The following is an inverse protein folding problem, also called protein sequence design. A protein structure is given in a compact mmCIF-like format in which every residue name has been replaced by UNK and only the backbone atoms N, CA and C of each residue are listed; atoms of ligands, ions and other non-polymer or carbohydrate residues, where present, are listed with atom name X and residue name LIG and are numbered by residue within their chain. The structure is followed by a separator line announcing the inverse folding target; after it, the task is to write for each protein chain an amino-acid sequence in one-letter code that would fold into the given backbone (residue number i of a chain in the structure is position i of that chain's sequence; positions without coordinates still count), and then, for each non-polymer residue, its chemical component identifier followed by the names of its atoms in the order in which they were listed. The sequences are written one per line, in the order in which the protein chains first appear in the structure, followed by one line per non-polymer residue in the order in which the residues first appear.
data_IF_969834489780
#
_entry.id   IF_969834489780
#
_cell.length_a   1.000
_cell.length_b   1.000
_cell.length_c   1.000
_cell.angle_alpha   90.00
_cell.angle_beta   90.00
_cell.angle_gamma   90.00
#
_symmetry.space_group_name_H-M   'P 1'
#
loop_
_entity.id
_entity.type
_entity.pdbx_description
1 polymer ?
#
# COMPACT_ATOMS: atom_id res chain seq x y z
N UNK A 1 -16.47 -0.84 -21.21
CA UNK A 1 -17.08 -0.10 -20.91
C UNK A 1 -18.71 -0.11 -20.26
N UNK A 2 -19.20 -1.09 -21.04
CA UNK A 2 -20.73 -1.88 -21.23
C UNK A 2 -20.87 -2.77 -19.49
N UNK A 3 -20.23 -3.15 -19.27
CA UNK A 3 -19.74 -3.77 -17.99
C UNK A 3 -20.23 -3.52 -16.56
N UNK A 4 -19.10 -2.62 -16.64
CA UNK A 4 -18.61 -1.82 -15.55
C UNK A 4 -19.90 -0.81 -14.94
N UNK A 5 -20.87 -0.46 -16.17
CA UNK A 5 -21.93 0.35 -15.78
C UNK A 5 -22.93 -0.67 -15.49
N UNK A 6 -22.97 -1.92 -15.95
CA UNK A 6 -24.38 -3.63 -15.61
C UNK A 6 -24.07 -3.12 -14.42
N UNK A 7 -22.75 -3.81 -13.60
CA UNK A 7 -21.93 -4.04 -12.22
C UNK A 7 -22.49 -2.83 -11.02
N UNK A 8 -22.21 -1.98 -11.45
CA UNK A 8 -22.59 -0.39 -10.70
C UNK A 8 -24.14 -0.33 -10.32
N UNK A 9 -25.01 -0.21 -11.51
CA UNK A 9 -26.31 -0.58 -11.47
C UNK A 9 -26.94 -1.66 -10.55
N UNK A 10 -26.36 -2.98 -10.48
CA UNK A 10 -26.79 -3.80 -9.69
C UNK A 10 -26.50 -4.10 -8.53
N UNK A 11 -25.89 -3.13 -7.62
CA UNK A 11 -24.81 -3.08 -6.76
C UNK A 11 -25.40 -1.77 -5.55
N UNK A 12 -26.39 -0.80 -6.21
CA UNK A 12 -26.72 0.57 -5.92
C UNK A 12 -25.69 1.78 -5.21
N UNK A 13 -24.92 1.17 -6.49
CA UNK A 13 -23.45 2.46 -6.37
C UNK A 13 -24.11 3.79 -7.18
N UNK A 14 -23.97 4.76 -6.24
CA UNK A 14 -23.85 6.09 -6.64
C UNK A 14 -23.12 6.71 -7.58
N UNK A 15 -23.32 6.96 -8.82
CA UNK A 15 -22.47 6.87 -9.87
C UNK A 15 -21.81 8.29 -9.47
N UNK A 16 -22.29 8.79 -9.06
CA UNK A 16 -21.31 10.51 -8.75
C UNK A 16 -20.11 10.50 -7.49
N UNK A 17 -20.71 8.75 -6.89
CA UNK A 17 -19.68 9.00 -5.70
C UNK A 17 -17.84 8.14 -6.49
N UNK A 18 -18.24 7.48 -7.57
CA UNK A 18 -16.92 6.70 -8.69
C UNK A 18 -16.84 7.81 -9.61
N UNK A 19 -17.27 9.11 -9.66
CA UNK A 19 -17.07 9.76 -10.86
C UNK A 19 -16.21 10.79 -9.59
N UNK A 20 -16.66 11.00 -8.49
CA UNK A 20 -15.52 11.67 -7.57
C UNK A 20 -14.50 11.01 -7.30
N UNK A 21 -14.78 9.48 -6.66
CA UNK A 21 -13.21 9.45 -6.66
C UNK A 21 -12.23 9.25 -7.99
N UNK A 22 -12.55 9.06 -9.42
CA UNK A 22 -12.41 9.40 -10.17
C UNK A 22 -11.77 10.87 -10.67
N UNK A 23 -12.02 11.58 -10.26
CA UNK A 23 -11.66 13.16 -10.55
C UNK A 23 -10.92 13.83 -9.26
N UNK A 24 -10.67 12.95 -8.37
CA UNK A 24 -9.84 12.97 -7.00
C UNK A 24 -8.62 12.16 -7.33
N UNK A 25 -8.36 11.73 -8.19
CA UNK A 25 -7.36 10.30 -8.59
C UNK A 25 -6.31 10.47 -9.69
N UNK A 26 -5.51 11.68 -9.01
CA UNK A 26 -3.94 11.51 -9.52
C UNK A 26 -3.26 10.43 -8.66
N UNK A 27 -3.65 9.10 -8.12
CA UNK A 27 -3.35 8.26 -7.60
C UNK A 27 -3.91 7.49 -6.22
N UNK A 28 -4.97 8.61 -5.55
CA UNK A 28 -5.36 8.22 -4.32
C UNK A 28 -6.34 7.01 -4.12
N UNK A 29 -7.36 6.96 -4.93
CA UNK A 29 -8.99 7.27 -5.52
C UNK A 29 -8.91 5.06 -5.47
N UNK A 30 -7.47 4.64 -5.54
CA UNK A 30 -7.56 3.02 -6.05
C UNK A 30 -7.76 2.14 -5.09
N UNK A 31 -7.20 2.62 -3.55
CA UNK A 31 -7.28 1.55 -2.61
C UNK A 31 -8.75 2.06 -1.73
N UNK A 32 -9.15 3.10 -2.14
CA UNK A 32 -10.61 3.28 -1.45
C UNK A 32 -11.70 2.27 -2.39
N UNK A 33 -11.38 2.37 -3.93
CA UNK A 33 -12.40 1.95 -4.53
C UNK A 33 -12.06 0.24 -4.70
N UNK A 34 -11.24 0.01 -4.50
CA UNK A 34 -10.94 -2.01 -3.38
C UNK A 34 -11.26 -2.34 -2.55
N UNK A 35 -11.00 -1.42 -1.50
CA UNK A 35 -11.68 -1.21 -0.77
C UNK A 35 -13.36 -1.72 -0.40
N UNK A 36 -13.81 -0.79 -1.42
CA UNK A 36 -15.47 -0.35 -1.01
C UNK A 36 -16.24 -1.74 -2.38
N UNK A 37 -15.41 -2.32 -3.17
CA UNK A 37 -15.14 -3.41 -4.16
C UNK A 37 -15.56 -4.82 -3.30
N UNK A 38 -14.48 -4.79 -2.31
CA UNK A 38 -14.53 -6.20 -1.60
C UNK A 38 -15.38 -6.62 -0.55
N UNK A 39 -16.13 -5.01 0.06
CA UNK A 39 -17.17 -4.78 1.06
C UNK A 39 -18.46 -5.67 1.15
N UNK A 40 -18.90 -5.28 -0.50
CA UNK A 40 -20.50 -5.49 -0.76
C UNK A 40 -20.72 -6.81 -0.84
N UNK A 41 -19.74 -8.13 -1.15
CA UNK A 41 -20.54 -9.31 -0.98
C UNK A 41 -19.71 -10.32 -0.17
N UNK A 42 -19.41 -10.65 0.91
CA UNK A 42 -18.91 -11.44 1.95
C UNK A 42 -19.43 -11.46 3.36
N UNK A 43 -20.43 -12.19 3.74
CA UNK A 43 -20.41 -12.48 5.61
C UNK A 43 -19.60 -13.86 5.51
N UNK A 44 -19.21 -14.16 4.23
CA UNK A 44 -17.80 -14.88 4.87
C UNK A 44 -16.37 -15.14 4.60
N UNK A 45 -15.59 -14.66 4.75
CA UNK A 45 -14.46 -14.14 4.50
C UNK A 45 -14.28 -12.52 5.00
N UNK A 46 -13.15 -12.49 6.09
CA UNK A 46 -12.65 -11.53 7.13
C UNK A 46 -11.63 -11.22 5.79
N UNK A 47 -11.37 -10.05 5.10
CA UNK A 47 -10.33 -10.11 4.01
C UNK A 47 -9.86 -8.78 5.27
N UNK A 48 -8.38 -9.38 5.12
CA UNK A 48 -7.53 -8.78 6.05
C UNK A 48 -7.71 -7.09 5.80
N UNK A 49 -7.96 -6.67 6.89
CA UNK A 49 -7.49 -4.85 6.93
C UNK A 49 -6.41 -4.49 6.45
N UNK A 50 -6.56 -3.28 6.08
CA UNK A 50 -5.20 -2.74 5.51
C UNK A 50 -3.81 -2.97 6.12
N UNK A 51 -3.80 -2.94 7.88
CA UNK A 51 -3.08 -2.41 8.64
C UNK A 51 -2.51 -4.70 8.37
N UNK A 52 -3.62 -5.50 8.79
CA UNK A 52 -3.52 -7.38 8.75
C UNK A 52 -2.30 -7.35 7.50
N UNK A 53 -3.04 -7.13 6.11
CA UNK A 53 -2.00 -7.03 5.12
C UNK A 53 -0.13 -6.86 5.39
N UNK A 54 -0.52 -5.24 5.86
CA UNK A 54 1.23 -4.79 5.69
C UNK A 54 1.78 -5.97 7.16
N UNK A 55 1.11 -6.22 8.05
CA UNK A 55 1.64 -6.90 9.03
C UNK A 55 2.42 -8.16 8.56
N UNK A 56 1.14 -8.62 7.59
CA UNK A 56 1.13 -9.90 7.07
C UNK A 56 2.95 -10.33 6.07
N UNK A 57 2.70 -9.63 5.24
CA UNK A 57 3.95 -8.90 4.06
C UNK A 57 5.31 -8.61 4.84
N UNK A 58 5.09 -7.78 5.76
CA UNK A 58 6.66 -7.10 6.54
C UNK A 58 6.93 -8.58 7.26
N UNK A 59 5.83 -9.75 8.17
CA UNK A 59 6.19 -10.69 8.95
C UNK A 59 7.02 -11.04 7.66
N UNK A 60 6.40 -11.61 6.74
CA UNK A 60 7.32 -12.66 5.57
C UNK A 60 8.64 -11.88 5.30
N UNK A 61 8.44 -10.87 4.61
CA UNK A 61 9.95 -10.11 4.25
C UNK A 61 11.04 -10.27 5.37
N UNK A 62 10.97 -10.01 6.37
CA UNK A 62 11.70 -10.07 7.73
C UNK A 62 12.02 -11.95 8.18
N UNK A 63 11.30 -12.90 7.41
CA UNK A 63 11.81 -13.99 7.28
C UNK A 63 12.36 -14.45 6.27
N UNK A 64 12.23 -13.64 5.14
CA UNK A 64 12.87 -13.98 4.11
C UNK A 64 14.55 -13.45 4.00
N UNK A 65 14.95 -12.47 4.71
CA UNK A 65 15.87 -11.58 4.66
C UNK A 65 16.52 -11.49 5.95
N UNK A 66 17.47 -11.02 6.00
CA UNK A 66 18.98 -10.76 7.45
C UNK A 66 18.64 -9.39 7.54
N UNK A 67 17.57 -8.94 8.09
CA UNK A 67 17.84 -6.99 8.70
C UNK A 67 18.83 -6.97 10.06
N UNK A 68 19.87 -6.16 9.79
CA UNK A 68 20.42 -5.27 11.09
C UNK A 68 19.53 -4.39 11.99
N UNK A 69 20.21 -3.96 13.07
CA UNK A 69 18.77 -3.26 13.61
C UNK A 69 18.57 -1.82 12.74
N UNK A 70 18.88 -0.65 12.43
CA UNK A 70 19.21 0.45 11.61
C UNK A 70 17.82 0.19 10.43
N UNK A 71 18.23 -1.32 9.31
CA UNK A 71 17.39 -1.56 8.43
C UNK A 71 15.71 -2.48 9.24
N UNK A 72 16.32 -2.73 10.23
CA UNK A 72 14.40 -3.14 11.16
C UNK A 72 13.85 -1.43 11.30
N UNK A 73 14.29 -0.91 11.92
CA UNK A 73 13.78 0.27 12.42
C UNK A 73 13.16 1.34 11.07
N UNK A 74 13.59 1.06 10.13
CA UNK A 74 13.73 1.75 8.27
C UNK A 74 11.79 0.86 7.89
N UNK A 75 12.24 -0.70 8.39
CA UNK A 75 11.39 -1.12 7.99
C UNK A 75 9.81 -0.64 8.88
N UNK A 76 10.03 -0.19 9.92
CA UNK A 76 8.86 0.23 10.44
C UNK A 76 8.47 1.54 10.43
N UNK A 77 9.10 2.59 9.89
CA UNK A 77 8.98 3.73 9.12
C UNK A 77 8.20 3.41 7.93
N UNK A 78 8.57 2.37 7.04
CA UNK A 78 7.96 1.93 5.91
C UNK A 78 6.27 1.58 6.05
N UNK A 79 6.58 0.46 7.76
CA UNK A 79 5.22 -0.07 7.68
C UNK A 79 4.72 0.82 7.88
N UNK A 80 4.37 2.26 8.65
CA UNK A 80 3.50 3.34 9.11
C UNK A 80 3.10 3.81 7.61
N UNK A 81 3.68 4.23 6.61
CA UNK A 81 2.89 4.79 5.68
C UNK A 81 2.76 3.91 4.84
N UNK A 82 2.85 2.58 4.64
CA UNK A 82 2.04 1.32 4.32
C UNK A 82 0.76 1.08 5.06
N UNK A 83 0.67 1.09 6.00
CA UNK A 83 -0.82 0.64 6.51
C UNK A 83 -1.60 1.82 6.52
N UNK A 84 -0.91 3.32 5.55
CA UNK A 84 -2.10 4.39 5.02
C UNK A 84 -2.43 4.35 3.67
N UNK A 85 -1.23 4.00 3.19
CA UNK A 85 -0.90 4.11 1.48
C UNK A 85 -0.83 2.98 0.84
N UNK A 86 -0.51 1.75 1.16
CA UNK A 86 -0.50 0.43 0.53
C UNK A 86 0.12 0.39 -0.45
N UNK A 87 1.12 1.31 -0.42
CA UNK A 87 2.41 1.48 -2.04
C UNK A 87 3.29 2.02 -1.03
N UNK A 88 4.67 1.54 -1.74
CA UNK A 88 5.55 2.72 -1.55
C UNK A 88 6.46 2.77 -3.03
N UNK A 89 7.07 4.09 -2.79
CA UNK A 89 7.69 4.54 -4.22
C UNK A 89 9.17 5.15 -3.44
N UNK A 90 10.06 5.50 -4.53
CA UNK A 90 11.43 6.06 -3.79
C UNK A 90 10.92 7.17 -3.48
N UNK A 91 10.45 8.36 -4.62
CA UNK A 91 10.12 9.45 -4.29
C UNK A 91 9.53 9.63 -2.78
N UNK A 92 8.58 8.63 -2.29
CA UNK A 92 8.10 8.72 -0.95
C UNK A 92 9.19 8.84 -0.19
N UNK A 93 9.92 8.54 0.43
CA UNK A 93 10.99 8.60 1.00
C UNK A 93 11.49 9.72 1.34
N UNK A 94 11.37 10.86 -0.08
CA UNK A 94 11.77 12.68 0.01
C UNK A 94 10.33 13.54 0.57
N UNK A 95 9.02 12.58 0.09
CA UNK A 95 8.31 13.40 0.48
C UNK A 95 7.27 13.02 1.59
N UNK A 96 6.82 12.28 1.93
CA UNK A 96 6.24 11.54 3.34
C UNK A 96 7.14 11.78 4.65
N UNK A 97 6.30 12.74 5.57
CA UNK A 97 7.03 13.21 7.01
C UNK A 97 7.57 12.15 7.81
N UNK A 98 7.11 10.61 7.58
CA UNK A 98 7.31 9.62 8.46
C UNK A 98 8.84 9.02 8.27
N UNK A 99 9.26 8.85 6.95
CA UNK A 99 10.14 8.37 5.91
C UNK A 99 11.06 9.76 5.91
N UNK A 100 11.07 10.82 5.60
CA UNK A 100 11.85 12.38 5.49
C UNK A 100 12.16 12.28 6.68
N UNK A 101 11.64 13.35 7.56
CA UNK A 101 12.13 13.30 9.09
C UNK A 101 13.13 12.47 9.31
N UNK A 102 13.45 11.01 8.71
CA UNK A 102 14.11 10.23 9.29
C UNK A 102 15.56 10.16 8.65
N UNK A 103 15.94 11.02 7.30
CA UNK A 103 17.09 11.57 6.79
C UNK A 103 16.22 10.92 5.02
N UNK A 104 14.89 10.59 4.37
CA UNK A 104 14.65 10.46 3.56
C UNK A 104 15.58 9.48 2.66
N UNK A 105 15.61 9.33 1.29
CA UNK A 105 15.98 8.34 0.35
C UNK A 105 17.44 8.25 0.06
N UNK A 106 17.71 9.53 0.76
CA UNK A 106 19.45 9.73 1.01
C UNK A 106 19.84 8.38 2.18
N UNK A 107 19.22 8.65 2.99
CA UNK A 107 19.65 7.64 4.36
C UNK A 107 19.50 6.29 4.25
N UNK A 108 18.06 6.39 3.05
CA UNK A 108 17.39 4.93 3.03
C UNK A 108 18.86 3.92 2.15
N UNK A 109 18.96 5.15 1.11
CA UNK A 109 20.14 4.03 0.17
C UNK A 109 21.13 3.45 0.88
N UNK A 110 21.51 4.62 1.92
CA UNK A 110 23.01 4.22 2.93
C UNK A 110 22.26 2.74 3.97
N UNK A 111 21.66 2.55 4.00
CA UNK A 111 21.22 1.53 5.46
C UNK A 111 20.84 0.11 4.30
N UNK A 112 19.86 0.35 3.55
CA UNK A 112 19.66 -0.95 2.61
C UNK A 112 21.05 -0.81 1.34
N UNK A 113 21.43 -0.20 0.99
CA UNK A 113 22.88 -0.09 0.11
C UNK A 113 21.89 -0.49 -1.49
N UNK A 114 22.41 -1.86 -2.18
CA UNK A 114 22.24 -2.25 -3.50
C UNK A 114 20.55 -2.87 -2.95
N UNK A 115 20.40 -3.70 -2.04
CA UNK A 115 18.82 -3.99 -2.47
C UNK A 115 17.75 -2.90 -1.82
N UNK A 116 17.73 -1.60 -1.49
CA UNK A 116 16.47 -0.90 -1.68
C UNK A 116 15.16 -1.30 -2.38
N UNK A 117 16.35 -1.14 -3.54
CA UNK A 117 15.20 -1.36 -4.74
C UNK A 117 14.37 -2.22 -5.06
N UNK A 118 15.36 -3.69 -4.85
CA UNK A 118 14.74 -5.00 -4.58
C UNK A 118 13.54 -4.97 -3.27
N UNK A 119 14.03 -4.48 -2.23
CA UNK A 119 12.91 -4.54 -1.10
C UNK A 119 11.98 -3.99 -1.40
N UNK A 120 11.75 -2.82 -1.72
CA UNK A 120 10.60 -2.08 -2.07
C UNK A 120 10.04 -2.46 -3.41
N UNK A 121 10.24 -3.27 -4.33
CA UNK A 121 9.66 -3.97 -5.09
C UNK A 121 8.97 -4.92 -4.56
N UNK A 122 9.52 -6.22 -3.96
CA UNK A 122 8.97 -6.99 -3.15
C UNK A 122 7.85 -6.73 -2.23
N UNK A 123 7.89 -5.66 -1.71
CA UNK A 123 7.42 -5.44 -0.79
C UNK A 123 5.77 -4.87 -1.30
N UNK A 124 5.84 -4.24 -2.72
CA UNK A 124 4.79 -3.72 -3.05
C UNK A 124 4.04 -4.91 -4.17
N UNK A 125 5.07 -5.89 -4.45
CA UNK A 125 4.42 -7.24 -5.16
C UNK A 125 3.75 -7.82 -4.05
N UNK A 126 4.37 -8.34 -2.95
CA UNK A 126 3.79 -9.36 -1.70
C UNK A 126 2.45 -8.53 -1.18
N UNK A 127 2.10 -7.03 -1.07
CA UNK A 127 1.25 -5.84 -0.70
C UNK A 127 0.02 -6.57 -1.98
N UNK A 128 -0.10 -6.89 -3.16
CA UNK A 128 -0.59 -6.91 -4.28
C UNK A 128 -1.41 -7.95 -4.29
N UNK A 129 -0.54 -9.07 -3.88
CA UNK A 129 -0.50 -11.09 -3.90
C UNK A 129 -1.39 -11.21 -3.16
#
# INVERSE_FOLDING_TARGET
MKEIRQELRKNDFEEDKVRQAHKLSGHEAMADIISLIKNADSQQNPLLTAEERVNRTLTEIMAAHSFNEEQKEWLAYIKEHLIVNLAIEKENFDVMPVLERHGGLARAKKIFGPDLDTIIAEINYKLVA
#
